data_IF_952195549764
#
_entry.id   IF_952195549764
#
_cell.length_a   1.000
_cell.length_b   1.000
_cell.length_c   1.000
_cell.angle_alpha   90.00
_cell.angle_beta   90.00
_cell.angle_gamma   90.00
#
_symmetry.space_group_name_H-M   'P 1'
#
loop_
_entity.id
_entity.type
_entity.pdbx_description
1 polymer ?
#
# COMPACT_ATOMS: atom_id res chain seq x y z
N UNK A 1 -48.44 -4.97 -5.04
CA UNK A 1 -47.70 -3.62 -5.82
C UNK A 1 -46.24 -3.45 -5.39
N UNK A 2 -46.00 -4.19 -3.92
CA UNK A 2 -44.46 -4.42 -3.46
C UNK A 2 -43.82 -4.61 -4.53
N UNK A 3 -44.46 -6.36 -4.48
CA UNK A 3 -42.84 -6.99 -5.43
C UNK A 3 -42.85 -6.40 -6.58
N UNK A 4 -43.75 -5.62 -7.38
CA UNK A 4 -43.39 -4.80 -8.60
C UNK A 4 -42.32 -3.49 -8.55
N UNK A 5 -42.19 -3.02 -7.03
CA UNK A 5 -41.11 -2.15 -6.97
C UNK A 5 -40.06 -2.68 -6.40
N UNK A 6 -39.76 -3.74 -6.13
CA UNK A 6 -38.71 -4.73 -4.92
C UNK A 6 -37.88 -5.11 -6.86
N UNK A 7 -38.76 -5.21 -8.03
CA UNK A 7 -38.22 -6.05 -8.89
C UNK A 7 -38.02 -4.72 -9.75
N UNK A 8 -38.23 -3.56 -10.22
CA UNK A 8 -37.68 -2.69 -10.61
C UNK A 8 -36.25 -2.39 -9.83
N UNK A 9 -36.27 -2.14 -8.55
CA UNK A 9 -35.31 -1.63 -7.64
C UNK A 9 -33.74 -2.60 -7.91
N UNK A 10 -34.36 -4.16 -8.05
CA UNK A 10 -33.23 -5.37 -8.38
C UNK A 10 -32.91 -4.72 -10.06
N UNK A 11 -33.39 -4.74 -10.80
CA UNK A 11 -33.43 -4.32 -12.15
C UNK A 11 -32.64 -3.15 -12.25
N UNK A 12 -33.23 -2.41 -11.85
CA UNK A 12 -31.98 -1.05 -11.67
C UNK A 12 -30.63 -1.47 -11.42
N UNK A 13 -30.76 -1.64 -10.16
CA UNK A 13 -29.48 -2.39 -9.59
C UNK A 13 -28.50 -3.03 -10.31
N UNK A 14 -29.27 -3.99 -11.12
CA UNK A 14 -28.28 -4.89 -11.89
C UNK A 14 -27.88 -4.31 -12.95
N UNK A 15 -28.65 -3.41 -13.72
CA UNK A 15 -28.49 -2.79 -14.65
C UNK A 15 -26.77 -1.78 -14.44
N UNK A 16 -27.31 -1.07 -12.78
CA UNK A 16 -26.38 -0.17 -13.04
C UNK A 16 -24.68 -0.79 -12.48
N UNK A 17 -24.98 -2.28 -11.97
CA UNK A 17 -23.58 -2.77 -11.98
C UNK A 17 -22.97 -3.21 -13.30
N UNK A 18 -23.68 -3.71 -13.93
CA UNK A 18 -23.58 -4.10 -15.40
C UNK A 18 -22.59 -2.89 -16.15
N UNK A 19 -23.31 -1.63 -15.75
CA UNK A 19 -22.63 -0.19 -16.89
C UNK A 19 -21.56 -0.36 -16.31
N UNK A 20 -21.08 0.07 -14.73
CA UNK A 20 -20.29 0.01 -13.72
C UNK A 20 -19.03 -0.77 -14.12
N UNK A 21 -19.52 -2.03 -14.69
CA UNK A 21 -18.32 -2.94 -14.85
C UNK A 21 -17.68 -2.62 -16.11
N UNK A 22 -18.78 -3.18 -17.39
CA UNK A 22 -17.67 -2.36 -18.38
C UNK A 22 -17.27 -1.14 -18.80
N UNK A 23 -17.77 0.18 -17.46
CA UNK A 23 -17.31 1.44 -18.04
C UNK A 23 -15.66 1.09 -17.28
N UNK A 24 -15.51 0.37 -15.86
CA UNK A 24 -14.68 -0.07 -15.40
C UNK A 24 -13.23 -0.46 -16.14
N UNK A 25 -13.79 -1.48 -16.80
CA UNK A 25 -13.45 -2.32 -18.20
C UNK A 25 -13.20 -1.80 -19.00
N UNK A 26 -13.08 -0.16 -19.60
CA UNK A 26 -12.83 0.67 -20.22
C UNK A 26 -11.65 1.14 -20.13
N UNK A 27 -11.69 2.12 -18.75
CA UNK A 27 -11.01 2.77 -18.32
C UNK A 27 -9.76 1.93 -16.98
N UNK A 28 -9.75 1.07 -16.50
CA UNK A 28 -9.08 0.52 -15.90
C UNK A 28 -7.74 0.85 -16.59
N UNK A 29 -6.68 0.90 -16.48
CA UNK A 29 -5.21 0.89 -16.39
C UNK A 29 -4.76 -0.61 -16.99
N UNK A 30 -4.57 -0.47 -18.93
CA UNK A 30 -4.28 -2.08 -19.06
C UNK A 30 -2.58 -2.24 -18.85
N UNK A 31 -1.58 -1.10 -18.25
CA UNK A 31 -0.49 -1.38 -17.70
C UNK A 31 -0.29 -0.55 -16.73
N UNK A 32 1.14 -0.88 -15.89
CA UNK A 32 1.15 -0.20 -14.72
C UNK A 32 2.56 1.01 -14.90
N UNK A 33 2.25 1.18 -16.49
CA UNK A 33 3.17 2.81 -16.28
C UNK A 33 1.92 4.11 -16.23
N UNK A 34 3.08 5.26 -16.24
CA UNK A 34 1.96 6.66 -16.04
C UNK A 34 1.67 7.22 -17.02
N UNK A 35 1.51 6.20 -18.25
CA UNK A 35 1.02 6.93 -19.70
C UNK A 35 -0.39 6.02 -19.55
N UNK A 36 -0.71 5.32 -18.60
CA UNK A 36 -1.35 4.44 -18.64
C UNK A 36 -2.92 4.54 -17.43
N UNK A 37 -2.07 5.72 -16.98
CA UNK A 37 -2.98 6.18 -15.25
C UNK A 37 -2.59 6.06 -14.03
N UNK A 38 -1.28 5.25 -14.46
CA UNK A 38 -0.71 4.93 -12.63
C UNK A 38 -0.08 6.16 -12.12
N UNK A 39 -0.63 6.43 -11.01
CA UNK A 39 -0.24 7.15 -10.38
C UNK A 39 1.04 7.28 -9.91
N UNK A 40 1.46 6.32 -8.86
CA UNK A 40 2.73 5.49 -8.30
C UNK A 40 3.53 4.77 -9.01
N UNK A 41 3.97 4.88 -10.53
CA UNK A 41 4.53 3.75 -11.21
C UNK A 41 5.60 3.15 -10.48
N UNK A 42 6.48 4.01 -9.81
CA UNK A 42 7.38 2.60 -9.16
C UNK A 42 6.98 1.63 -7.99
N UNK A 43 5.73 2.14 -6.59
CA UNK A 43 5.14 1.26 -6.29
C UNK A 43 4.73 0.29 -7.50
N UNK A 44 3.99 0.17 -7.75
CA UNK A 44 3.35 -0.60 -8.86
C UNK A 44 4.23 -1.25 -9.62
N UNK A 45 5.48 -1.24 -10.04
CA UNK A 45 6.41 -1.73 -10.62
C UNK A 45 6.46 -3.25 -10.36
N UNK A 46 6.40 -3.62 -8.98
CA UNK A 46 6.03 -5.19 -8.51
C UNK A 46 5.44 -6.00 -9.61
N UNK A 47 4.13 -5.29 -10.14
CA UNK A 47 3.19 -5.93 -11.38
C UNK A 47 4.17 -6.29 -12.08
N UNK A 48 5.24 -5.92 -12.91
CA UNK A 48 6.27 -6.29 -13.84
C UNK A 48 6.82 -7.13 -13.45
N UNK A 49 7.12 -7.25 -11.98
CA UNK A 49 8.53 -8.52 -11.82
C UNK A 49 7.81 -9.67 -12.36
N UNK A 50 8.73 -11.01 -12.45
CA UNK A 50 8.56 -11.72 -12.88
C UNK A 50 7.82 -12.78 -11.82
N UNK A 51 6.90 -13.72 -11.91
CA UNK A 51 6.41 -14.58 -10.47
C UNK A 51 7.24 -15.02 -9.67
N UNK A 52 6.87 -14.79 -8.22
CA UNK A 52 7.64 -15.40 -7.69
C UNK A 52 9.38 -15.20 -7.54
N UNK A 53 9.73 -14.03 -7.52
CA UNK A 53 11.02 -13.32 -7.22
C UNK A 53 10.91 -12.39 -6.39
N UNK A 54 10.14 -12.09 -5.83
CA UNK A 54 10.74 -11.27 -4.46
C UNK A 54 10.49 -11.83 -3.02
N UNK A 55 11.38 -12.12 -2.46
CA UNK A 55 11.37 -12.49 -1.08
C UNK A 55 11.18 -11.75 0.11
N UNK A 56 11.01 -10.25 -0.01
CA UNK A 56 11.03 -9.05 0.87
C UNK A 56 9.75 -8.30 0.71
N UNK A 57 8.79 -8.04 1.01
CA UNK A 57 7.87 -6.99 0.33
C UNK A 57 7.89 -5.91 1.65
N UNK A 58 7.92 -4.42 1.25
CA UNK A 58 8.63 -3.14 1.97
C UNK A 58 7.30 -2.43 1.63
N UNK A 59 6.43 -2.63 2.70
CA UNK A 59 5.05 -1.17 3.30
C UNK A 59 5.54 -0.10 4.30
N UNK A 60 4.87 1.32 3.22
CA UNK A 60 5.03 1.97 4.09
C UNK A 60 4.89 3.72 3.11
N UNK A 61 5.31 5.02 4.36
CA UNK A 61 5.30 5.96 3.15
C UNK A 61 6.52 6.27 2.63
N UNK A 62 6.38 7.30 2.28
CA UNK A 62 8.07 8.18 2.14
C UNK A 62 8.96 7.81 2.80
N UNK A 63 8.90 7.43 4.03
CA UNK A 63 10.39 6.65 4.78
C UNK A 63 10.55 5.40 4.76
N UNK A 64 9.70 4.64 3.88
CA UNK A 64 9.82 3.36 3.51
C UNK A 64 10.57 3.84 1.82
N UNK A 65 9.53 3.99 0.95
CA UNK A 65 10.88 3.99 -0.47
C UNK A 65 12.38 5.49 -0.09
N UNK A 66 12.82 6.08 0.92
CA UNK A 66 13.58 6.21 0.97
C UNK A 66 14.88 6.22 1.93
N UNK A 67 14.10 4.90 2.74
CA UNK A 67 14.99 4.32 3.98
C UNK A 67 16.06 2.92 3.39
N UNK A 68 14.58 2.04 2.88
CA UNK A 68 14.99 0.52 2.63
C UNK A 68 15.41 0.58 0.92
N UNK A 69 16.67 0.22 0.72
CA UNK A 69 17.36 0.26 -0.38
C UNK A 69 17.76 -1.47 -0.84
N UNK A 70 16.53 -1.65 -1.76
CA UNK A 70 16.48 -3.09 -2.25
C UNK A 70 17.72 -3.87 -2.81
N UNK A 71 18.32 -2.82 -3.86
CA UNK A 71 19.60 -3.32 -4.48
C UNK A 71 20.41 -3.84 -3.35
N UNK A 72 20.55 -2.53 -2.52
CA UNK A 72 21.47 -3.05 -1.41
C UNK A 72 21.49 -4.46 -0.77
N UNK A 73 19.96 -4.58 -0.26
CA UNK A 73 19.92 -5.68 0.35
C UNK A 73 20.22 -6.91 -0.19
N UNK A 74 19.84 -7.34 -1.94
CA UNK A 74 20.47 -8.03 -2.93
C UNK A 74 21.91 -8.57 -3.05
N UNK A 75 22.69 -7.56 -3.23
CA UNK A 75 23.90 -6.99 -3.25
C UNK A 75 24.83 -8.10 -1.84
N UNK A 76 24.62 -7.67 -0.61
CA UNK A 76 25.20 -7.81 0.21
C UNK A 76 24.73 -9.06 0.84
N UNK A 77 22.99 -9.92 0.43
CA UNK A 77 22.95 -10.55 1.32
C UNK A 77 21.81 -11.63 0.45
N UNK A 78 21.69 -10.95 -0.86
CA UNK A 78 21.12 -11.86 -1.65
C UNK A 78 19.58 -11.87 -1.39
N UNK A 79 18.88 -11.24 -0.98
CA UNK A 79 17.58 -11.31 -0.63
C UNK A 79 17.16 -10.34 -2.14
N UNK A 80 16.52 -10.66 -2.58
CA UNK A 80 15.31 -10.01 -3.13
C UNK A 80 14.23 -9.02 -2.77
N UNK A 81 13.86 -7.57 -2.95
CA UNK A 81 13.14 -7.24 -2.31
C UNK A 81 12.42 -6.12 -2.96
N UNK A 82 11.35 -6.01 -2.80
CA UNK A 82 10.58 -4.47 -3.37
C UNK A 82 9.80 -3.76 -2.09
N UNK A 83 9.85 -2.06 -2.79
CA UNK A 83 9.01 -1.38 -1.36
C UNK A 83 7.94 -0.93 -2.48
N UNK A 84 6.90 -1.11 -2.35
CA UNK A 84 5.99 -0.59 -2.60
C UNK A 84 5.19 0.61 -1.32
N UNK A 85 6.14 1.70 -1.30
CA UNK A 85 5.52 3.14 -1.08
C UNK A 85 5.41 4.23 -1.54
N UNK A 86 4.43 4.59 -1.37
CA UNK A 86 3.81 5.97 -1.59
C UNK A 86 3.83 6.65 -0.54
N UNK A 87 3.68 8.50 -1.23
CA UNK A 87 3.97 9.49 -0.35
C UNK A 87 2.76 9.70 0.27
N UNK A 88 3.10 9.71 1.88
CA UNK A 88 1.74 9.70 2.80
C UNK A 88 0.41 8.47 2.92
N UNK A 89 1.58 7.56 2.68
CA UNK A 89 0.68 6.26 2.30
C UNK A 89 -0.18 5.76 3.84
N UNK A 90 -1.62 5.52 3.50
CA UNK A 90 -2.29 5.27 4.92
C UNK A 90 -2.09 3.52 5.16
N UNK A 91 -2.61 2.81 5.68
CA UNK A 91 -2.44 1.76 5.99
C UNK A 91 -3.61 0.84 4.92
N UNK A 92 -4.64 1.57 4.58
CA UNK A 92 -5.50 0.98 3.70
C UNK A 92 -4.75 0.57 1.99
N UNK A 93 -4.03 1.50 1.96
CA UNK A 93 -3.19 1.32 0.54
C UNK A 93 -2.01 0.61 0.70
N UNK A 94 -1.41 0.61 2.30
CA UNK A 94 -0.21 0.01 2.52
C UNK A 94 -1.43 -2.22 2.11
N UNK A 95 -2.26 -2.10 2.82
CA UNK A 95 -3.08 -3.62 2.49
C UNK A 95 -3.72 -3.61 1.28
N UNK A 96 -4.14 -2.46 0.07
CA UNK A 96 -4.00 -2.77 -1.08
C UNK A 96 -3.14 -3.35 -1.61
N UNK A 97 -1.95 -2.40 -1.41
CA UNK A 97 -0.70 -3.05 -2.07
C UNK A 97 -0.15 -4.52 -1.59
N UNK A 98 -0.35 -4.89 -0.56
CA UNK A 98 -0.21 -6.39 0.00
C UNK A 98 -1.40 -7.18 -0.52
N UNK A 99 -1.87 -7.13 -0.74
CA UNK A 99 -2.81 -8.09 -1.72
C UNK A 99 -2.17 -7.83 -3.17
N UNK A 100 -2.03 -6.75 -3.49
CA UNK A 100 -1.73 -6.76 -5.34
C UNK A 100 -0.66 -7.03 -5.43
N UNK A 101 0.70 -7.14 -4.29
CA UNK A 101 2.04 -7.68 -4.54
C UNK A 101 1.66 -9.20 -4.27
N UNK A 102 0.66 -10.13 -3.36
CA UNK A 102 0.61 -11.51 -3.61
C UNK A 102 -0.11 -12.04 -4.72
N UNK A 103 -0.64 -11.03 -5.48
CA UNK A 103 -1.27 -11.90 -7.10
C UNK A 103 -0.20 -12.54 -7.57
N UNK A 104 0.85 -11.91 -7.68
CA UNK A 104 2.21 -12.56 -8.38
C UNK A 104 3.30 -12.75 -7.59
N UNK A 105 3.38 -12.86 -6.28
CA UNK A 105 4.84 -12.73 -5.38
C UNK A 105 4.16 -13.27 -4.26
N UNK A 106 5.20 -14.21 -3.45
CA UNK A 106 5.08 -14.75 -2.36
C UNK A 106 6.15 -14.68 -1.55
N UNK A 107 6.20 -13.09 -0.85
CA UNK A 107 7.30 -13.21 -0.05
C UNK A 107 7.53 -13.50 1.50
N UNK A 108 8.72 -14.01 1.60
CA UNK A 108 8.71 -14.76 3.24
C UNK A 108 8.52 -13.82 4.20
N UNK A 109 9.01 -12.26 3.99
CA UNK A 109 9.10 -11.22 4.79
C UNK A 109 8.12 -10.49 4.51
N UNK A 110 7.27 -9.68 5.61
CA UNK A 110 6.94 -8.20 5.27
C UNK A 110 7.12 -7.38 5.97
N UNK A 111 7.83 -5.98 5.43
CA UNK A 111 8.11 -5.39 6.26
C UNK A 111 7.47 -3.77 6.20
N UNK A 112 6.74 -3.53 7.65
CA UNK A 112 5.94 -2.39 7.57
C UNK A 112 6.48 -1.29 8.31
N UNK A 113 6.99 -0.20 7.63
CA UNK A 113 7.35 1.11 8.29
C UNK A 113 6.31 1.92 8.46
N UNK A 114 6.67 1.74 10.12
CA UNK A 114 5.96 2.35 11.32
C UNK A 114 5.04 3.82 11.26
N UNK A 115 5.77 4.75 10.39
CA UNK A 115 5.17 6.18 10.42
C UNK A 115 3.51 5.97 9.66
N UNK A 116 3.43 5.20 8.86
CA UNK A 116 2.01 4.49 8.18
C UNK A 116 0.87 4.71 9.71
N UNK A 117 0.90 3.86 10.50
CA UNK A 117 0.87 3.86 11.68
C UNK A 117 -0.23 4.91 12.18
N UNK A 118 0.60 6.16 12.38
CA UNK A 118 -0.19 7.57 12.97
C UNK A 118 -0.26 8.01 12.04
N UNK A 119 -0.69 7.54 10.48
CA UNK A 119 -1.17 8.31 9.32
C UNK A 119 -2.73 8.36 9.42
N UNK A 120 -3.52 9.35 10.04
CA UNK A 120 -5.02 8.97 9.71
C UNK A 120 -6.12 8.84 8.08
N UNK A 121 -6.67 8.49 8.05
CA UNK A 121 -7.67 8.71 7.07
C UNK A 121 -9.49 8.53 7.58
N UNK A 122 -10.09 9.45 6.56
CA UNK A 122 -11.69 8.88 6.62
C UNK A 122 -11.89 7.72 6.78
N UNK A 123 -13.37 7.35 7.27
CA UNK A 123 -14.25 6.46 6.56
C UNK A 123 -14.57 6.70 4.69
N UNK A 124 -15.06 8.34 4.81
CA UNK A 124 -15.71 8.35 2.92
C UNK A 124 -14.24 7.94 2.37
N UNK A 125 -12.65 8.27 2.63
CA UNK A 125 -11.26 8.31 1.73
C UNK A 125 -11.30 6.62 1.56
N UNK A 126 -11.68 6.20 3.09
CA UNK A 126 -11.47 4.17 2.46
C UNK A 126 -12.55 3.56 2.02
N UNK A 127 -14.12 4.38 2.27
CA UNK A 127 -14.74 3.51 1.42
C UNK A 127 -14.78 3.94 -0.43
N UNK A 128 -14.65 4.84 -0.57
CA UNK A 128 -14.22 5.37 -2.33
C UNK A 128 -12.96 4.96 -2.60
N UNK A 129 -11.70 4.46 -1.68
CA UNK A 129 -10.58 3.38 -2.50
C UNK A 129 -11.33 1.96 -2.51
N UNK A 130 -11.84 1.56 -1.43
CA UNK A 130 -12.78 0.13 -1.73
C UNK A 130 -13.78 0.18 -2.57
N UNK A 131 -14.47 1.10 -2.95
CA UNK A 131 -15.67 1.14 -3.87
C UNK A 131 -14.61 1.39 -5.47
N UNK A 132 -13.50 2.10 -5.71
CA UNK A 132 -12.39 1.66 -6.63
C UNK A 132 -12.22 0.78 -7.15
N UNK A 133 -11.59 0.47 -6.18
CA UNK A 133 -11.02 -1.51 -6.54
C UNK A 133 -12.47 -2.44 -6.75
N UNK A 134 -13.28 -2.19 -6.41
CA UNK A 134 -14.36 -2.85 -6.63
C UNK A 134 -15.20 -2.34 -8.21
N UNK A 135 -14.75 -0.85 -8.80
CA UNK A 135 -15.20 -0.46 -9.74
C UNK A 135 -14.11 0.61 -10.44
N UNK A 136 -13.47 0.42 -10.84
CA UNK A 136 -12.02 1.14 -11.37
C UNK A 136 -12.68 2.26 -12.12
N UNK A 137 -13.76 2.43 -12.40
CA UNK A 137 -14.14 3.63 -12.78
C UNK A 137 -14.26 4.79 -11.83
N UNK A 138 -13.95 4.76 -10.84
CA UNK A 138 -13.99 5.55 -9.42
C UNK A 138 -12.47 6.32 -9.25
N UNK A 139 -11.41 5.04 -9.37
CA UNK A 139 -10.51 5.41 -9.50
C UNK A 139 -9.71 6.19 -10.84
N UNK A 140 -9.76 5.56 -11.79
CA UNK A 140 -9.73 5.82 -13.24
C UNK A 140 -10.76 6.96 -13.78
N UNK A 141 -11.81 7.85 -13.60
CA UNK A 141 -12.34 8.02 -14.47
C UNK A 141 -11.93 9.02 -15.46
N UNK A 142 -11.02 9.71 -14.90
CA UNK A 142 -10.03 10.75 -15.90
C UNK A 142 -9.77 10.32 -17.36
N UNK A 143 -9.64 8.85 -17.04
CA UNK A 143 -8.55 8.07 -18.39
C UNK A 143 -9.27 8.36 -19.66
N UNK A 144 -11.01 8.48 -19.23
CA UNK A 144 -11.94 8.85 -20.41
C UNK A 144 -11.01 9.68 -21.63
N UNK A 145 -10.63 10.51 -20.68
CA UNK A 145 -9.86 11.88 -21.91
C UNK A 145 -8.57 10.99 -22.85
N UNK A 146 -8.06 10.01 -22.48
CA UNK A 146 -6.64 9.83 -22.84
C UNK A 146 -6.93 8.26 -22.99
N UNK A 147 -8.10 7.81 -23.59
CA UNK A 147 -8.84 6.14 -24.01
C UNK A 147 -7.52 6.00 -25.55
N UNK A 148 -7.51 5.15 -25.54
CA UNK A 148 -6.24 4.29 -26.66
C UNK A 148 -7.17 3.81 -27.16
N UNK A 149 -6.92 2.78 -28.52
CA UNK A 149 -7.62 1.70 -28.85
C UNK A 149 -7.34 0.46 -28.23
N UNK A 150 -5.70 0.09 -27.71
CA UNK A 150 -5.56 -0.56 -27.25
C UNK A 150 -6.40 -0.99 -24.99
N UNK A 151 -7.44 0.29 -25.06
CA UNK A 151 -7.72 0.61 -24.13
C UNK A 151 -9.28 -0.98 -23.71
N UNK A 152 -9.57 -1.26 -24.85
CA UNK A 152 -10.94 -2.02 -25.30
C UNK A 152 -10.15 -3.47 -25.19
N UNK A 153 -9.45 -3.56 -25.02
CA UNK A 153 -8.75 -5.05 -24.70
C UNK A 153 -9.45 -5.26 -23.43
N UNK A 154 -9.92 -6.64 -23.51
CA UNK A 154 -10.00 -7.34 -21.74
C UNK A 154 -8.67 -7.66 -20.81
N UNK A 155 -7.63 -7.57 -21.73
CA UNK A 155 -6.18 -8.71 -21.26
C UNK A 155 -5.10 -6.55 -20.55
N UNK A 156 -5.03 -7.07 -19.25
CA UNK A 156 -3.78 -6.33 -18.85
C UNK A 156 -2.47 -6.56 -18.36
N UNK A 157 -1.79 -6.59 -19.07
CA UNK A 157 -0.39 -6.38 -19.40
C UNK A 157 0.80 -5.84 -18.88
N UNK A 158 0.95 -6.09 -17.49
CA UNK A 158 2.35 -5.33 -16.72
C UNK A 158 3.82 -5.46 -16.93
N UNK A 159 4.11 -4.55 -17.70
CA UNK A 159 5.35 -3.87 -18.78
C UNK A 159 6.41 -3.50 -17.77
N UNK A 160 5.87 -2.00 -16.97
CA UNK A 160 6.99 -1.81 -16.76
C UNK A 160 7.45 -2.36 -15.41
N UNK A 161 8.92 -2.20 -15.32
CA UNK A 161 9.68 -2.87 -13.97
C UNK A 161 10.64 -1.62 -13.56
N UNK A 162 10.64 -1.72 -12.15
CA UNK A 162 11.33 -0.23 -11.49
C UNK A 162 12.57 -0.80 -11.45
N UNK A 163 13.49 -0.46 -11.92
CA UNK A 163 14.61 -0.41 -11.48
C UNK A 163 15.57 -0.71 -10.47
N UNK A 164 15.01 0.86 -9.87
CA UNK A 164 15.40 0.70 -8.21
C UNK A 164 14.42 -0.38 -7.12
N UNK A 165 13.19 -1.09 -7.26
CA UNK A 165 12.22 -1.75 -7.02
C UNK A 165 11.85 -0.45 -6.09
N UNK A 166 11.53 0.59 -6.32
CA UNK A 166 10.38 0.64 -5.37
C UNK A 166 11.64 1.91 -4.72
N UNK A 167 12.71 1.77 -4.78
CA UNK A 167 13.23 2.55 -4.02
C UNK A 167 12.97 4.28 -4.76
N UNK A 168 13.20 5.48 -3.75
CA UNK A 168 13.61 6.63 -4.49
C UNK A 168 14.79 7.84 -3.63
N UNK A 169 15.88 7.71 -4.30
CA UNK A 169 16.71 8.54 -4.01
C UNK A 169 16.28 9.81 -3.44
N UNK A 170 16.60 10.46 -2.41
CA UNK A 170 16.28 11.59 -1.56
C UNK A 170 17.67 12.29 -1.60
N UNK A 171 18.14 13.34 -2.15
CA UNK A 171 19.72 14.21 -1.98
C UNK A 171 19.29 15.89 -1.21
N UNK A 172 18.04 15.53 -1.08
CA UNK A 172 17.59 17.17 -0.49
C UNK A 172 17.81 16.53 1.03
N UNK A 173 18.61 17.31 1.56
CA UNK A 173 18.98 17.26 3.46
C UNK A 173 18.25 18.54 3.91
N UNK A 174 17.25 18.72 4.64
CA UNK A 174 17.15 19.95 5.65
C UNK A 174 17.35 19.82 6.70
N UNK A 175 18.18 20.61 7.41
CA UNK A 175 19.13 20.17 8.67
C UNK A 175 17.72 20.64 10.14
N UNK A 176 17.64 19.26 10.68
CA UNK A 176 16.55 19.25 11.16
C UNK A 176 17.89 19.38 13.12
N UNK A 177 16.69 19.75 13.98
CA UNK A 177 17.16 19.83 15.90
C UNK A 177 17.10 18.34 16.32
N UNK A 178 18.14 17.64 16.43
CA UNK A 178 17.71 16.50 16.74
C UNK A 178 18.07 16.34 18.38
N UNK A 179 17.91 17.55 19.16
CA UNK A 179 18.22 17.40 21.05
C UNK A 179 17.24 16.85 21.25
N UNK A 180 15.87 16.82 20.82
CA UNK A 180 14.97 15.50 21.50
C UNK A 180 14.84 14.90 21.33
N UNK A 181 15.28 14.35 19.87
CA UNK A 181 14.92 13.22 19.31
C UNK A 181 15.48 11.60 20.65
N UNK A 182 14.06 10.82 20.44
CA UNK A 182 14.27 9.93 21.36
C UNK A 182 14.24 10.12 22.94
N UNK A 183 14.00 11.59 23.20
CA UNK A 183 14.37 11.97 24.49
C UNK A 183 13.28 10.99 25.51
N UNK A 184 14.02 9.91 26.65
CA UNK A 184 13.17 9.39 27.27
C UNK A 184 11.46 9.58 27.77
N UNK A 185 10.39 8.95 27.37
CA UNK A 185 9.52 9.09 28.39
C UNK A 185 8.46 8.06 28.54
N UNK A 186 7.42 8.22 29.31
CA UNK A 186 6.28 6.91 29.34
C UNK A 186 4.98 7.09 28.46
N UNK A 187 5.40 8.14 28.07
CA UNK A 187 4.06 8.86 27.37
C UNK A 187 4.02 7.70 26.10
N UNK A 188 2.53 7.71 25.64
CA UNK A 188 2.19 6.81 24.58
C UNK A 188 1.03 7.89 23.31
N UNK A 189 1.99 7.62 22.53
CA UNK A 189 1.31 8.34 21.34
C UNK A 189 -0.17 7.47 20.74
N UNK A 190 -1.16 7.96 20.43
CA UNK A 190 -2.54 7.52 19.98
C UNK A 190 -2.27 6.77 18.48
N UNK A 191 -3.00 5.81 18.47
CA UNK A 191 -3.15 4.87 17.18
C UNK A 191 -4.81 4.70 17.33
N UNK A 192 -4.89 5.07 16.34
CA UNK A 192 -6.70 5.33 16.02
C UNK A 192 -7.23 3.90 16.05
N UNK A 193 -8.23 3.35 16.60
CA UNK A 193 -9.43 2.27 16.42
C UNK A 193 -9.05 1.26 14.82
N UNK A 194 -8.88 2.19 14.18
CA UNK A 194 -9.11 2.28 12.54
C UNK A 194 -7.79 1.36 12.28
N UNK A 195 -6.74 2.24 12.77
CA UNK A 195 -5.50 2.11 12.13
C UNK A 195 -4.79 0.51 13.10
N UNK A 196 -5.10 0.49 14.14
CA UNK A 196 -5.27 -0.88 14.80
C UNK A 196 -5.45 -2.01 13.96
N UNK A 197 -6.94 -2.06 13.60
CA UNK A 197 -7.70 -3.22 12.83
C UNK A 197 -7.03 -3.42 11.70
N UNK A 198 -6.20 -2.65 10.60
CA UNK A 198 -5.68 -2.40 9.48
C UNK A 198 -4.51 -3.37 10.02
N UNK A 199 -3.12 -3.51 11.12
CA UNK A 199 -1.76 -3.49 11.30
C UNK A 199 -2.54 -5.22 12.07
N UNK A 200 -3.70 -5.53 12.65
CA UNK A 200 -4.50 -7.02 12.53
C UNK A 200 -4.58 -7.26 11.28
N UNK A 201 -5.27 -6.97 10.27
CA UNK A 201 -5.82 -7.19 8.72
C UNK A 201 -4.57 -7.92 8.41
N UNK A 202 -3.87 -6.94 8.45
CA UNK A 202 -2.43 -7.23 7.61
C UNK A 202 -1.37 -8.39 8.23
N UNK A 203 -1.75 -8.52 9.77
CA UNK A 203 -0.90 -9.49 10.07
C UNK A 203 -1.68 -10.74 10.05
N UNK A 204 -3.06 -10.66 10.03
CA UNK A 204 -3.33 -12.14 9.52
C UNK A 204 -3.42 -12.52 8.11
N UNK A 205 -3.30 -11.21 7.81
CA UNK A 205 -2.83 -11.53 6.02
C UNK A 205 -1.71 -12.80 5.69
N UNK A 206 -0.58 -11.96 6.38
CA UNK A 206 0.66 -12.77 5.85
C UNK A 206 0.68 -13.72 6.91
N UNK A 207 0.14 -13.95 7.87
CA UNK A 207 0.20 -15.07 8.48
C UNK A 207 -0.92 -16.50 7.91
N UNK A 208 -2.05 -16.20 6.98
CA UNK A 208 -2.57 -16.90 6.08
C UNK A 208 -1.72 -17.27 5.02
N UNK A 209 -1.06 -16.26 4.64
CA UNK A 209 0.15 -16.53 3.52
C UNK A 209 1.53 -17.32 3.72
N UNK A 210 1.74 -17.55 4.40
CA UNK A 210 2.83 -17.96 5.30
C UNK A 210 3.72 -16.87 5.49
N UNK A 211 3.92 -15.95 5.20
CA UNK A 211 4.59 -14.69 5.11
C UNK A 211 4.57 -14.12 6.84
N UNK A 212 5.76 -13.69 6.87
CA UNK A 212 6.29 -12.78 8.45
C UNK A 212 6.09 -11.62 8.10
N UNK A 213 5.49 -10.92 9.21
CA UNK A 213 5.24 -9.47 9.76
C UNK A 213 6.51 -9.01 10.47
N UNK A 214 6.89 -7.92 9.95
CA UNK A 214 7.94 -7.23 10.75
C UNK A 214 7.80 -5.52 10.65
N UNK A 215 7.35 -4.63 11.81
CA UNK A 215 7.34 -3.71 12.14
C UNK A 215 8.68 -2.79 11.81
N UNK A 216 8.85 -1.98 11.54
CA UNK A 216 10.53 -1.13 11.37
C UNK A 216 9.78 0.29 11.31
N UNK A 217 10.36 1.04 12.35
CA UNK A 217 10.74 2.47 12.30
C UNK A 217 11.86 2.61 11.66
N UNK A 218 11.67 3.79 10.94
CA UNK A 218 13.33 4.71 10.41
C UNK A 218 13.73 5.80 10.95
N UNK A 219 14.70 6.09 11.10
CA UNK A 219 15.18 7.66 11.84
C UNK A 219 14.64 8.79 11.67
N UNK A 220 13.87 9.42 11.78
CA UNK A 220 12.89 10.35 12.04
C UNK A 220 12.86 11.50 12.86
N UNK A 221 13.59 12.73 13.10
CA UNK A 221 13.75 13.77 13.84
C UNK A 221 12.40 14.57 14.10
N UNK A 222 11.51 14.39 12.87
CA UNK A 222 10.52 14.86 12.80
C UNK A 222 8.84 14.07 12.69
N UNK A 223 9.23 12.36 12.56
CA UNK A 223 8.09 12.18 12.64
C UNK A 223 8.18 11.07 13.86
N UNK A 224 9.39 10.43 14.41
CA UNK A 224 9.45 9.68 15.49
C UNK A 224 9.84 10.31 16.54
N UNK A 225 9.14 9.22 17.46
CA UNK A 225 9.85 10.00 18.76
C UNK A 225 9.41 8.64 19.95
N UNK A 226 9.89 8.70 21.21
CA UNK A 226 9.64 8.07 22.31
C UNK A 226 8.45 7.44 22.19
N UNK A 227 7.58 8.69 22.61
CA UNK A 227 5.71 8.39 22.51
C UNK A 227 5.19 7.41 21.54
N UNK A 228 5.60 7.39 20.02
CA UNK A 228 4.97 6.67 19.62
C UNK A 228 6.12 5.12 19.13
N UNK A 229 7.76 5.11 19.68
CA UNK A 229 8.23 3.97 20.20
C UNK A 229 7.40 2.87 21.03
N UNK A 230 6.98 3.58 21.95
CA UNK A 230 5.81 2.95 23.39
C UNK A 230 4.63 2.37 22.76
N UNK A 231 4.24 3.00 21.92
CA UNK A 231 3.05 2.46 21.28
C UNK A 231 2.83 1.85 20.40
N UNK A 232 4.14 1.49 19.36
CA UNK A 232 4.45 0.60 18.65
C UNK A 232 4.99 -0.65 19.30
N UNK A 233 5.39 -0.33 20.44
CA UNK A 233 6.15 -1.78 20.87
C UNK A 233 4.88 -2.75 21.48
N UNK A 234 4.36 -1.67 22.37
CA UNK A 234 3.15 -2.32 23.03
C UNK A 234 1.96 -3.04 21.83
N UNK A 235 1.38 -2.35 20.45
CA UNK A 235 0.89 -3.32 19.68
C UNK A 235 1.84 -4.19 18.93
N UNK A 236 3.11 -4.04 18.58
CA UNK A 236 3.51 -5.60 18.66
C UNK A 236 3.75 -6.68 19.47
N UNK A 237 3.72 -5.94 20.39
CA UNK A 237 3.87 -7.00 21.36
C UNK A 237 2.50 -7.51 21.87
N UNK A 238 1.28 -6.72 21.63
CA UNK A 238 -0.44 -7.56 21.60
C UNK A 238 -0.36 -8.27 20.56
N UNK A 239 0.21 -8.41 19.34
CA UNK A 239 0.33 -8.72 18.47
C UNK A 239 0.64 -10.05 17.82
N UNK A 240 1.84 -10.07 18.36
CA UNK A 240 3.42 -10.91 18.44
C UNK A 240 3.81 -11.01 17.37
N UNK A 241 4.36 -9.62 16.72
CA UNK A 241 5.05 -9.21 16.03
C UNK A 241 6.36 -9.04 15.95
N UNK A 242 7.48 -9.07 15.68
CA UNK A 242 8.50 -8.55 15.75
C UNK A 242 8.87 -6.75 15.33
N UNK A 243 9.21 -6.02 16.29
CA UNK A 243 9.16 -4.94 15.88
C UNK A 243 10.90 -4.16 15.94
N UNK A 244 11.57 -3.49 15.06
CA UNK A 244 12.93 -3.15 15.48
C UNK A 244 12.82 -1.79 15.30
N UNK A 245 13.44 -0.82 16.07
CA UNK A 245 13.54 0.72 15.95
C UNK A 245 14.69 1.03 15.95
N UNK A 246 15.48 2.03 14.61
CA UNK A 246 16.54 2.95 14.68
C UNK A 246 16.84 3.76 14.90
#
# INVERSE_FOLDING_TARGET
>A
RFLKHTLRCVVFLAVLALLLTGVSQLVRPKNNTRSDGIHDPAANGILGEPDNTIDLLILGDSESYSAFIPMQLWQQYGYTAYCCGTSRQTLYYSEAFLHKAFQKQSPKLVILETDVIYIDFSYGSMLLQEAGDLFPVFSYHDRWKTLKSSDWSLNVNYTYIDNAKGYQLRCNATPADASNYMTPSDAYAPISKRNRAYVERIKAFCDENGAQLLLVSTPSTVNWNMARHNSTQALADKLQIQFIDF
#
